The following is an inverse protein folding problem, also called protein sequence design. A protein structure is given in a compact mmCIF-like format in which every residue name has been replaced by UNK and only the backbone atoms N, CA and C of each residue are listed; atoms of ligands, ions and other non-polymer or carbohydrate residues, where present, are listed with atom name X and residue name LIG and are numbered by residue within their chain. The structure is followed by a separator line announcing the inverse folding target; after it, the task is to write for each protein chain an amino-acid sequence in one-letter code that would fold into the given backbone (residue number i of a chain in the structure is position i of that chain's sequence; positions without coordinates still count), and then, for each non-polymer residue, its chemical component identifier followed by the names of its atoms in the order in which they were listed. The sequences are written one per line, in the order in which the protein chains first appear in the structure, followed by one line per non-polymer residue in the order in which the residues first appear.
data_IF_353664025525
#
_entry.id   IF_353664025525
#
_cell.length_a   1.000
_cell.length_b   1.000
_cell.length_c   1.000
_cell.angle_alpha   90.00
_cell.angle_beta   90.00
_cell.angle_gamma   90.00
#
_symmetry.space_group_name_H-M   'P 1'
#
loop_
_entity.id
_entity.type
_entity.pdbx_description
1 polymer ?
#
# COMPACT_ATOMS: atom_id res chain seq x y z
N UNK A 1 15.46 -34.28 17.73
CA UNK A 1 15.92 -35.19 18.90
C UNK A 1 16.22 -36.42 17.62
N UNK A 2 16.92 -37.72 17.64
CA UNK A 2 17.25 -38.55 16.72
C UNK A 2 16.10 -39.58 16.84
N UNK A 3 15.29 -40.14 18.11
CA UNK A 3 14.37 -40.83 18.04
C UNK A 3 12.88 -40.47 16.88
N UNK A 4 12.81 -39.06 17.24
CA UNK A 4 11.75 -38.29 16.56
C UNK A 4 11.98 -38.52 14.98
N UNK A 5 13.59 -38.11 14.75
CA UNK A 5 13.75 -38.36 13.00
C UNK A 5 13.07 -39.74 12.70
N UNK A 6 13.70 -40.96 13.76
CA UNK A 6 13.60 -42.19 13.32
C UNK A 6 12.03 -42.45 12.82
N UNK A 7 11.26 -42.26 13.81
CA UNK A 7 9.64 -42.56 14.05
C UNK A 7 8.60 -42.01 12.93
N UNK A 8 9.85 -40.54 12.46
CA UNK A 8 9.45 -39.89 11.29
C UNK A 8 9.48 -40.35 9.77
N UNK A 9 10.76 -40.71 9.78
CA UNK A 9 11.29 -41.72 8.83
C UNK A 9 10.89 -43.01 8.32
N UNK A 10 10.14 -43.67 9.55
CA UNK A 10 9.32 -45.12 9.14
C UNK A 10 7.83 -44.85 9.45
N UNK A 11 7.31 -43.82 9.73
CA UNK A 11 6.10 -43.67 9.49
C UNK A 11 5.60 -42.99 8.10
N UNK A 12 6.72 -42.11 7.11
CA UNK A 12 6.81 -41.43 6.16
C UNK A 12 6.92 -42.57 5.03
N UNK A 13 7.47 -43.70 5.71
CA UNK A 13 8.00 -44.53 4.34
C UNK A 13 9.43 -43.94 3.60
N UNK A 14 10.18 -43.12 4.01
CA UNK A 14 11.45 -42.61 3.70
C UNK A 14 12.64 -43.39 3.90
N UNK A 15 13.05 -43.54 2.39
CA UNK A 15 14.22 -44.74 2.36
C UNK A 15 15.34 -44.08 1.68
N UNK A 16 16.44 -44.85 1.27
CA UNK A 16 17.86 -43.97 0.62
C UNK A 16 17.68 -43.74 -0.55
N UNK A 17 16.51 -43.53 -1.44
CA UNK A 17 16.30 -42.78 -2.84
C UNK A 17 15.59 -41.42 -2.31
N UNK A 18 15.76 -41.42 -0.72
CA UNK A 18 14.71 -39.93 -0.58
C UNK A 18 15.36 -39.07 -0.09
N UNK A 19 16.15 -37.52 -0.28
CA UNK A 19 16.76 -36.84 0.22
C UNK A 19 16.39 -35.97 1.43
N UNK A 20 17.29 -36.37 2.21
CA UNK A 20 17.16 -35.50 3.62
C UNK A 20 18.55 -34.29 4.26
N UNK A 21 17.85 -33.55 3.81
CA UNK A 21 18.63 -32.31 4.20
C UNK A 21 18.64 -31.66 5.12
N UNK A 22 19.78 -31.78 5.97
CA UNK A 22 19.73 -31.18 7.51
C UNK A 22 19.60 -29.68 7.75
N UNK A 23 18.88 -29.12 8.14
CA UNK A 23 18.08 -27.95 8.61
C UNK A 23 18.31 -27.12 9.82
N UNK A 24 17.93 -26.02 10.07
CA UNK A 24 18.44 -25.46 11.20
C UNK A 24 17.23 -25.44 12.50
N UNK A 25 17.92 -26.24 13.35
CA UNK A 25 16.53 -25.74 15.03
C UNK A 25 15.38 -25.68 14.49
N UNK A 26 15.20 -23.78 13.83
CA UNK A 26 14.04 -23.58 13.69
C UNK A 26 13.65 -23.01 11.90
N UNK A 27 12.74 -23.36 11.70
CA UNK A 27 12.25 -23.25 10.11
C UNK A 27 11.30 -22.23 9.99
N UNK A 28 11.61 -21.14 9.29
CA UNK A 28 10.66 -20.04 8.68
C UNK A 28 9.87 -19.97 7.40
N UNK A 29 8.56 -20.64 7.76
CA UNK A 29 7.21 -20.97 7.33
C UNK A 29 7.23 -20.05 5.78
N UNK A 30 7.94 -19.40 6.33
CA UNK A 30 7.42 -17.71 4.84
C UNK A 30 8.12 -18.08 3.58
N UNK A 31 9.61 -19.21 3.73
CA UNK A 31 10.14 -19.15 2.84
C UNK A 31 9.42 -20.75 1.94
N UNK A 32 8.60 -21.42 2.82
CA UNK A 32 7.52 -21.72 2.03
C UNK A 32 6.78 -21.74 0.81
N UNK A 33 6.09 -19.72 0.57
CA UNK A 33 5.61 -19.32 -0.12
C UNK A 33 6.24 -18.94 -1.35
N UNK A 34 7.43 -19.62 -1.40
CA UNK A 34 8.28 -19.33 -2.79
C UNK A 34 8.90 -21.17 -2.95
N UNK A 35 8.11 -21.74 -2.69
CA UNK A 35 8.16 -23.31 -3.08
C UNK A 35 8.27 -23.66 -4.49
N UNK A 36 9.00 -24.48 -5.01
CA UNK A 36 9.45 -24.50 -6.69
C UNK A 36 8.23 -25.29 -6.89
N UNK A 37 8.10 -25.13 -8.45
CA UNK A 37 6.55 -26.33 -8.81
C UNK A 37 7.40 -27.28 -9.14
N UNK A 38 9.00 -27.21 -9.52
CA UNK A 38 9.41 -28.37 -10.03
C UNK A 38 9.11 -29.23 -11.33
N UNK A 39 8.67 -28.44 -12.06
CA UNK A 39 7.83 -28.94 -13.30
C UNK A 39 6.26 -29.03 -13.39
N UNK A 40 5.93 -28.71 -11.88
CA UNK A 40 4.51 -29.62 -11.67
C UNK A 40 3.83 -28.59 -12.25
N UNK A 41 3.13 -27.26 -13.08
CA UNK A 41 2.51 -26.42 -12.98
C UNK A 41 0.98 -26.34 -12.93
N UNK A 42 0.58 -27.77 -13.10
CA UNK A 42 -0.68 -27.68 -12.79
C UNK A 42 -1.35 -27.86 -10.89
N UNK A 43 -0.06 -27.99 -9.93
CA UNK A 43 0.05 -27.72 -8.65
C UNK A 43 -0.17 -26.16 -8.15
N UNK A 44 -0.33 -25.41 -9.21
CA UNK A 44 -0.29 -23.67 -9.09
C UNK A 44 -1.81 -23.25 -9.69
N UNK A 45 -2.67 -22.30 -8.57
CA UNK A 45 -3.92 -21.39 -9.46
C UNK A 45 -3.13 -21.05 -10.53
N UNK A 46 -3.97 -20.84 -11.41
CA UNK A 46 -3.63 -19.82 -12.75
C UNK A 46 -3.56 -18.34 -12.05
N UNK A 47 -2.30 -17.55 -12.82
CA UNK A 47 -2.13 -16.51 -12.43
C UNK A 47 -3.37 -15.72 -12.90
N UNK A 48 -3.72 -15.10 -11.97
CA UNK A 48 -4.84 -13.64 -12.51
C UNK A 48 -4.36 -12.41 -12.73
N UNK A 49 -4.66 -11.85 -13.76
CA UNK A 49 -4.16 -10.50 -14.84
C UNK A 49 -5.44 -9.66 -14.07
N UNK A 50 -4.99 -8.54 -13.00
CA UNK A 50 -5.82 -7.64 -12.95
C UNK A 50 -6.20 -7.07 -14.38
N UNK A 51 -7.46 -6.87 -14.00
CA UNK A 51 -8.29 -5.72 -15.44
C UNK A 51 -8.00 -4.13 -15.06
N UNK A 52 -8.21 -3.13 -16.05
CA UNK A 52 -8.71 -2.20 -15.81
C UNK A 52 -9.71 -1.44 -16.16
N UNK A 53 -9.92 -0.88 -15.34
CA UNK A 53 -12.02 -0.45 -15.25
C UNK A 53 -11.68 0.37 -16.95
N UNK A 54 -12.59 0.07 -17.65
CA UNK A 54 -12.52 0.49 -19.31
C UNK A 54 -13.08 2.38 -18.98
N UNK A 55 -13.70 2.84 -18.05
CA UNK A 55 -13.74 4.52 -17.29
C UNK A 55 -12.86 5.11 -16.84
N UNK A 56 -11.67 4.27 -16.43
CA UNK A 56 -10.82 4.35 -15.67
C UNK A 56 -9.27 4.38 -16.76
N UNK A 57 -9.39 3.89 -18.24
CA UNK A 57 -8.36 3.46 -18.67
C UNK A 57 -8.31 4.49 -20.28
N UNK A 58 -9.19 5.12 -20.06
CA UNK A 58 -9.56 6.43 -20.94
C UNK A 58 -7.82 7.02 -21.01
N UNK A 59 -7.82 8.63 -22.11
CA UNK A 59 -7.36 9.44 -21.72
C UNK A 59 -7.64 10.80 -21.28
N UNK A 60 -8.45 10.81 -20.87
CA UNK A 60 -9.38 11.81 -19.89
C UNK A 60 -8.37 12.04 -18.38
N UNK A 61 -8.67 13.20 -18.11
CA UNK A 61 -7.92 13.37 -16.41
C UNK A 61 -8.74 12.42 -15.39
N UNK A 62 -7.71 11.34 -15.09
CA UNK A 62 -8.64 10.59 -13.33
C UNK A 62 -8.93 11.36 -12.43
N UNK A 63 -8.03 12.97 -12.53
CA UNK A 63 -8.60 13.76 -11.42
C UNK A 63 -10.06 14.57 -11.69
N UNK A 64 -10.15 14.51 -13.05
CA UNK A 64 -11.39 15.59 -13.29
C UNK A 64 -12.47 14.22 -13.37
N UNK A 65 -12.26 13.22 -14.07
CA UNK A 65 -13.06 11.61 -13.90
C UNK A 65 -13.78 11.94 -12.30
N UNK A 66 -12.57 11.53 -11.03
CA UNK A 66 -13.33 11.31 -10.26
C UNK A 66 -13.85 12.84 -9.14
N UNK A 67 -13.51 13.75 -9.75
CA UNK A 67 -14.22 15.10 -9.23
C UNK A 67 -15.65 15.34 -9.92
N UNK A 68 -16.48 14.49 -11.33
CA UNK A 68 -17.19 14.30 -11.66
C UNK A 68 -18.12 13.18 -10.90
N UNK A 69 -17.76 12.17 -10.66
CA UNK A 69 -18.36 10.57 -9.88
C UNK A 69 -17.52 10.41 -9.22
N UNK A 70 -17.40 9.86 -7.62
CA UNK A 70 -16.69 8.82 -7.15
C UNK A 70 -16.33 7.19 -8.12
N UNK A 71 -15.26 7.18 -7.58
CA UNK A 71 -14.79 5.94 -8.18
C UNK A 71 -14.36 4.99 -7.67
N UNK A 72 -14.19 3.53 -7.55
CA UNK A 72 -13.81 2.37 -6.56
C UNK A 72 -12.78 1.78 -7.55
N UNK A 73 -11.95 1.32 -6.39
CA UNK A 73 -11.07 -0.03 -7.48
C UNK A 73 -11.25 -1.27 -6.32
N UNK A 74 -11.00 -2.35 -7.02
CA UNK A 74 -11.40 -3.75 -6.12
C UNK A 74 -10.42 -4.58 -6.25
N UNK A 75 -9.25 -4.91 -5.25
CA UNK A 75 -7.99 -5.69 -5.90
C UNK A 75 -8.08 -7.19 -5.63
N UNK A 76 -7.85 -7.89 -5.88
CA UNK A 76 -6.71 -8.03 -6.74
C UNK A 76 -7.25 -7.56 -8.42
N UNK A 77 -8.40 -8.20 -8.20
CA UNK A 77 -9.49 -8.04 -9.87
C UNK A 77 -8.92 -6.72 -10.85
N UNK A 78 -9.18 -5.37 -10.25
CA UNK A 78 -8.75 -3.95 -10.79
C UNK A 78 -7.13 -4.10 -10.43
N UNK A 79 -6.71 -3.39 -11.43
CA UNK A 79 -5.34 -3.04 -11.54
C UNK A 79 -4.89 -1.89 -10.75
N UNK A 80 -3.55 -2.06 -9.84
CA UNK A 80 -3.63 -1.11 -8.72
C UNK A 80 -2.43 0.23 -9.92
N UNK A 81 -2.62 -0.47 -11.37
CA UNK A 81 -1.26 1.16 -11.49
C UNK A 81 -2.68 1.98 -12.19
N UNK A 82 -3.90 2.01 -12.17
CA UNK A 82 -4.73 2.80 -11.97
C UNK A 82 -4.45 3.76 -10.82
N UNK A 83 -4.35 3.24 -9.78
CA UNK A 83 -4.01 4.65 -8.86
C UNK A 83 -2.84 4.68 -8.86
N UNK A 84 -1.72 4.32 -9.06
CA UNK A 84 -0.61 4.91 -9.73
C UNK A 84 -0.84 5.86 -10.45
N UNK A 85 -1.56 5.99 -11.67
CA UNK A 85 -1.82 6.84 -12.45
C UNK A 85 -1.99 7.88 -12.13
N UNK A 86 -3.53 8.32 -11.03
CA UNK A 86 -3.89 9.09 -10.27
C UNK A 86 -2.87 9.88 -9.58
N UNK A 87 -1.98 9.00 -9.06
CA UNK A 87 -0.69 9.87 -8.26
C UNK A 87 0.49 10.06 -9.06
N UNK A 88 0.55 9.67 -9.90
CA UNK A 88 1.65 10.44 -11.58
C UNK A 88 0.96 11.61 -12.10
N UNK A 89 -0.42 11.65 -12.27
CA UNK A 89 -0.39 12.88 -13.01
C UNK A 89 -1.04 13.69 -11.91
N UNK A 90 -1.24 13.59 -10.33
CA UNK A 90 -1.54 14.76 -9.26
C UNK A 90 0.12 14.99 -9.11
N UNK A 91 1.32 14.29 -9.47
CA UNK A 91 2.53 15.17 -9.69
C UNK A 91 2.83 15.89 -10.70
N UNK A 92 2.14 15.94 -12.02
CA UNK A 92 2.20 16.46 -12.79
C UNK A 92 1.58 18.01 -13.32
N UNK A 93 0.21 17.52 -12.58
CA UNK A 93 -0.65 18.52 -12.69
C UNK A 93 -0.44 19.72 -12.02
N UNK A 94 -0.84 20.89 -13.31
CA UNK A 94 -0.78 22.36 -12.31
C UNK A 94 -1.59 22.93 -11.47
N UNK A 95 -2.64 22.00 -10.99
CA UNK A 95 -3.75 22.66 -10.14
C UNK A 95 -3.66 21.92 -9.20
N UNK A 96 -2.47 20.95 -8.93
CA UNK A 96 -2.45 19.86 -7.80
C UNK A 96 -1.04 21.06 -6.82
N UNK A 97 -1.55 21.26 -5.86
CA UNK A 97 -0.74 22.16 -4.85
C UNK A 97 -0.26 20.89 -3.76
N UNK A 98 -0.78 20.30 -3.00
CA UNK A 98 -0.72 19.38 -2.06
C UNK A 98 -0.71 18.22 -1.97
N UNK A 99 0.23 16.90 -1.87
CA UNK A 99 -0.46 15.54 -1.48
C UNK A 99 -0.14 15.26 -0.23
N UNK A 100 -0.92 14.81 0.91
CA UNK A 100 -1.29 13.75 2.03
C UNK A 100 -1.29 12.69 1.58
N UNK A 101 -0.40 11.99 2.35
CA UNK A 101 -0.75 10.50 2.14
C UNK A 101 -0.14 9.69 3.60
N UNK A 102 -0.86 8.74 4.08
CA UNK A 102 0.02 8.17 4.87
C UNK A 102 0.00 6.40 4.24
N UNK A 103 1.25 6.05 4.50
CA UNK A 103 1.86 5.13 4.15
C UNK A 103 2.32 3.98 5.43
N UNK A 104 2.05 2.44 5.44
CA UNK A 104 2.33 1.64 6.26
C UNK A 104 3.58 0.46 6.17
N UNK A 105 3.02 -0.15 4.30
CA UNK A 105 3.93 -0.61 4.12
C UNK A 105 4.67 -0.46 3.02
N UNK A 106 5.81 -0.38 2.28
CA UNK A 106 6.23 0.19 1.16
C UNK A 106 7.31 -1.06 0.41
N UNK A 107 7.19 -1.06 -0.68
CA UNK A 107 7.43 -2.04 -2.14
C UNK A 107 9.16 -1.96 -2.24
N UNK A 108 9.71 -2.84 -1.95
CA UNK A 108 11.49 -2.19 -2.24
C UNK A 108 11.51 -1.59 -3.39
N UNK A 109 10.53 -1.81 -4.60
CA UNK A 109 10.46 -1.06 -5.71
C UNK A 109 9.24 0.31 -6.01
N UNK A 110 8.96 1.16 -4.83
CA UNK A 110 7.69 1.32 -4.56
C UNK A 110 7.54 2.17 -5.78
N UNK A 111 6.20 2.20 -6.91
CA UNK A 111 5.86 3.31 -7.56
C UNK A 111 5.27 4.22 -7.14
N UNK A 112 4.69 4.24 -6.16
CA UNK A 112 3.72 5.22 -5.31
C UNK A 112 4.86 6.48 -4.41
N UNK A 113 5.55 5.78 -4.28
CA UNK A 113 7.01 6.68 -3.33
C UNK A 113 7.26 7.07 -4.76
N UNK A 114 7.70 6.92 -5.74
CA UNK A 114 8.27 7.57 -6.84
C UNK A 114 7.57 8.33 -7.28
N UNK A 115 6.31 8.29 -7.65
CA UNK A 115 5.28 9.24 -7.91
C UNK A 115 5.36 10.29 -6.95
N UNK A 116 5.57 10.52 -5.97
CA UNK A 116 5.68 10.89 -4.52
C UNK A 116 6.62 12.11 -4.76
N UNK A 117 7.81 11.55 -5.01
CA UNK A 117 9.10 12.43 -4.87
C UNK A 117 8.93 13.12 -6.18
N UNK A 118 8.09 12.17 -7.32
CA UNK A 118 8.34 13.35 -8.36
C UNK A 118 7.64 14.80 -8.40
N UNK A 119 6.14 14.44 -7.34
CA UNK A 119 5.31 15.23 -7.21
C UNK A 119 6.08 16.22 -6.17
N UNK A 120 6.99 15.88 -4.97
CA UNK A 120 7.89 17.02 -4.24
C UNK A 120 8.76 17.89 -5.46
N UNK A 121 9.68 17.05 -6.44
CA UNK A 121 10.30 17.86 -7.46
C UNK A 121 9.82 18.62 -8.56
N UNK A 122 8.42 18.26 -8.23
CA UNK A 122 7.56 19.71 -9.02
C UNK A 122 6.66 20.87 -8.54
N UNK A 123 7.53 20.87 -7.48
CA UNK A 123 7.09 21.59 -6.57
C UNK A 123 5.87 21.51 -5.95
N UNK A 124 5.31 20.87 -5.63
CA UNK A 124 4.06 20.37 -4.77
C UNK A 124 4.63 19.93 -3.35
N UNK A 125 3.38 20.54 -2.27
CA UNK A 125 3.95 20.00 -0.82
C UNK A 125 3.50 19.10 -0.42
N UNK A 126 4.43 18.07 -0.18
CA UNK A 126 4.02 16.50 -0.29
C UNK A 126 4.38 16.53 1.25
N UNK A 127 3.54 15.75 1.94
CA UNK A 127 3.44 15.14 3.77
C UNK A 127 3.52 14.02 3.66
N UNK A 128 3.93 12.76 3.84
CA UNK A 128 3.80 11.41 4.21
C UNK A 128 3.91 11.17 5.82
N UNK A 129 3.33 10.62 5.70
CA UNK A 129 2.95 9.66 7.19
C UNK A 129 3.51 8.37 7.20
N UNK A 130 4.57 8.08 8.14
CA UNK A 130 4.99 6.34 7.91
C UNK A 130 4.55 5.68 9.27
N UNK A 131 4.41 5.13 9.21
CA UNK A 131 4.33 3.83 10.35
C UNK A 131 5.65 2.84 10.08
N UNK A 132 6.78 3.17 11.03
CA UNK A 132 7.98 2.44 11.12
C UNK A 132 7.93 1.47 12.00
N UNK A 133 7.03 1.01 12.77
CA UNK A 133 6.40 -0.59 13.37
C UNK A 133 6.02 -1.05 12.46
N UNK A 134 6.34 -1.30 11.34
CA UNK A 134 5.65 -2.25 10.52
C UNK A 134 6.23 -3.20 10.18
N UNK A 135 5.95 -4.48 10.89
CA UNK A 135 6.25 -5.87 10.63
C UNK A 135 7.02 -6.44 9.91
N UNK A 136 8.45 -6.62 9.80
CA UNK A 136 9.04 -7.14 8.02
C UNK A 136 9.42 -6.21 6.94
N UNK A 137 8.96 -5.40 7.39
CA UNK A 137 9.11 -3.99 6.07
C UNK A 137 10.44 -2.72 7.16
N UNK A 138 10.67 -2.71 8.08
CA UNK A 138 11.41 -1.66 8.82
C UNK A 138 12.17 -0.94 7.84
N UNK A 139 13.33 -1.97 7.64
CA UNK A 139 14.50 -1.27 6.47
C UNK A 139 14.46 -0.98 5.21
N UNK A 140 12.95 -1.30 4.47
CA UNK A 140 12.65 -0.63 3.42
C UNK A 140 12.03 0.59 3.85
N UNK A 141 11.17 0.59 4.94
CA UNK A 141 10.63 2.51 5.15
C UNK A 141 11.50 2.94 5.65
N UNK A 142 12.21 2.95 6.10
CA UNK A 142 13.56 3.22 6.96
C UNK A 142 14.53 4.29 5.55
N UNK A 143 14.49 3.42 4.47
CA UNK A 143 15.79 3.53 3.25
C UNK A 143 14.63 4.34 2.54
N UNK A 144 13.32 4.27 2.52
CA UNK A 144 12.54 5.70 1.50
C UNK A 144 12.03 6.36 2.03
N UNK A 145 11.88 6.60 3.42
CA UNK A 145 11.84 7.64 4.36
C UNK A 145 12.70 8.59 3.95
N UNK A 146 14.11 8.23 4.38
CA UNK A 146 14.93 9.29 4.26
C UNK A 146 15.12 9.81 2.35
N UNK A 147 15.54 8.98 1.69
CA UNK A 147 14.96 9.28 0.28
C UNK A 147 13.92 10.43 -0.15
N UNK A 148 12.47 10.23 0.30
CA UNK A 148 11.32 11.19 0.11
C UNK A 148 12.12 12.69 1.47
N UNK A 149 13.00 12.44 2.42
CA UNK A 149 13.40 13.42 3.14
C UNK A 149 14.09 14.34 2.12
N UNK A 150 15.48 13.21 1.83
CA UNK A 150 15.98 14.38 0.67
C UNK A 150 15.48 14.77 -0.34
N UNK A 151 14.57 14.05 -0.90
CA UNK A 151 13.42 14.80 -2.09
C UNK A 151 13.07 16.52 -1.80
N UNK A 152 12.94 16.85 -0.55
CA UNK A 152 12.25 17.57 0.18
C UNK A 152 10.75 17.49 0.45
N UNK A 153 10.52 16.35 1.10
CA UNK A 153 8.99 15.64 1.65
C UNK A 153 9.26 15.48 2.81
N UNK A 154 8.20 16.44 3.52
CA UNK A 154 8.06 15.99 4.79
C UNK A 154 7.25 14.81 5.12
N UNK A 155 8.33 14.00 6.21
CA UNK A 155 7.91 13.20 6.85
C UNK A 155 7.69 12.55 8.09
N UNK A 156 6.49 12.69 8.04
CA UNK A 156 5.88 12.52 10.12
C UNK A 156 6.38 10.70 9.97
N UNK A 157 6.61 10.57 11.48
CA UNK A 157 6.59 9.37 11.77
C UNK A 157 5.90 9.20 13.28
N UNK A 158 4.61 8.42 12.71
CA UNK A 158 3.29 8.28 14.21
C UNK A 158 3.04 9.06 14.44
N UNK A 159 2.38 8.85 15.46
CA UNK A 159 2.09 9.68 16.50
C UNK A 159 2.22 8.84 18.04
N UNK A 160 2.67 9.49 18.82
CA UNK A 160 3.00 8.85 19.80
C UNK A 160 2.13 8.18 21.30
N UNK A 161 2.00 7.19 21.26
CA UNK A 161 1.09 6.10 21.80
C UNK A 161 -0.06 6.05 20.85
N UNK A 162 -0.24 6.31 19.88
CA UNK A 162 -1.15 5.60 18.35
C UNK A 162 -0.52 5.23 17.58
N UNK A 163 -1.34 4.35 16.72
CA UNK A 163 -0.57 3.29 15.86
C UNK A 163 -1.81 3.83 14.99
N UNK A 164 -0.94 4.17 13.76
CA UNK A 164 -1.40 4.91 12.50
C UNK A 164 -1.89 3.92 11.53
N UNK A 165 -3.23 3.62 11.49
CA UNK A 165 -3.60 2.03 10.49
C UNK A 165 -4.07 2.38 9.52
N UNK A 166 -5.08 3.85 9.52
CA UNK A 166 -5.52 4.11 8.10
C UNK A 166 -4.84 4.47 6.65
N UNK A 167 -5.64 3.95 5.79
CA UNK A 167 -4.58 4.51 4.20
C UNK A 167 -5.68 5.63 3.36
N UNK A 168 -5.06 6.29 3.53
CA UNK A 168 -5.27 7.49 3.21
C UNK A 168 -4.74 8.44 2.22
N UNK A 169 -5.27 8.96 1.47
CA UNK A 169 -4.57 10.16 0.25
C UNK A 169 -5.58 11.46 0.11
N UNK A 170 -4.85 12.33 0.35
CA UNK A 170 -5.52 13.63 0.63
C UNK A 170 -4.82 14.51 -0.82
N UNK A 171 -5.60 14.89 -1.95
CA UNK A 171 -4.77 15.67 -3.15
C UNK A 171 -5.19 16.95 -2.90
N UNK A 172 -4.76 17.90 -2.56
CA UNK A 172 -5.06 19.28 -2.59
C UNK A 172 -5.26 20.23 -4.02
N UNK A 173 -6.34 20.24 -4.20
CA UNK A 173 -5.97 21.53 -5.63
C UNK A 173 -7.03 22.01 -5.61
N UNK A 174 -6.61 23.42 -6.77
CA UNK A 174 -7.30 24.53 -7.04
C UNK A 174 -8.57 24.26 -7.39
N UNK A 175 -9.76 23.58 -8.19
CA UNK A 175 -10.70 22.76 -8.61
C UNK A 175 -11.32 22.30 -7.82
N UNK A 176 -10.90 21.87 -6.40
CA UNK A 176 -11.77 21.26 -5.85
C UNK A 176 -10.28 19.76 -4.79
N UNK A 177 -10.63 19.29 -3.68
CA UNK A 177 -9.71 18.30 -3.34
C UNK A 177 -9.89 17.03 -3.55
N UNK A 178 -9.54 15.96 -4.06
CA UNK A 178 -9.97 14.20 -3.96
C UNK A 178 -9.40 13.69 -2.46
N UNK A 179 -9.48 12.78 -2.68
CA UNK A 179 -9.04 11.68 -1.48
C UNK A 179 -9.30 10.55 -1.70
N UNK A 180 -8.66 9.54 -1.55
CA UNK A 180 -8.40 8.10 -1.78
C UNK A 180 -8.47 7.47 -0.01
N UNK A 181 -9.63 6.45 0.13
CA UNK A 181 -9.62 5.83 1.43
C UNK A 181 -9.84 4.35 0.72
N UNK A 182 -8.82 3.85 1.49
CA UNK A 182 -8.51 1.92 1.13
C UNK A 182 -8.90 1.35 2.36
N UNK A 183 -9.34 0.22 2.16
CA UNK A 183 -9.05 -0.78 3.39
C UNK A 183 -8.10 -1.34 2.92
N UNK A 184 -7.17 -1.43 2.09
CA UNK A 184 -5.69 -2.30 1.92
C UNK A 184 -4.18 -1.41 1.54
N UNK A 185 -3.44 -1.89 2.08
CA UNK A 185 -1.82 -0.97 1.98
C UNK A 185 -1.94 -0.51 0.28
N UNK A 186 -1.28 1.03 0.62
CA UNK A 186 -0.80 1.50 -0.84
C UNK A 186 0.60 0.78 -1.72
N UNK A 187 0.19 -0.51 -1.85
CA UNK A 187 1.85 -0.85 -1.93
C UNK A 187 1.35 -2.16 -3.33
N UNK A 188 1.67 -2.64 -4.02
CA UNK A 188 1.44 -3.03 -5.29
C UNK A 188 1.37 -4.72 -5.15
N UNK A 189 2.23 -5.21 -4.51
CA UNK A 189 2.32 -6.78 -3.85
C UNK A 189 0.60 -6.90 -3.21
N UNK A 190 0.79 -5.82 -2.34
CA UNK A 190 -0.45 -6.06 -1.49
C UNK A 190 -1.70 -6.31 -2.65
N UNK A 191 -1.76 -5.09 -3.37
CA UNK A 191 -3.18 -5.27 -3.76
C UNK A 191 -3.30 -6.51 -5.11
N UNK A 192 -1.79 -7.39 -5.35
CA UNK A 192 -1.88 -8.40 -5.85
C UNK A 192 -2.57 -10.12 -4.93
N UNK A 193 -2.54 -9.43 -3.53
CA UNK A 193 -2.58 -10.80 -2.90
C UNK A 193 -3.73 -10.69 -2.15
N UNK A 194 -4.43 -9.64 -1.51
CA UNK A 194 -5.62 -9.21 -0.83
C UNK A 194 -7.02 -8.71 -1.54
N UNK A 195 -7.86 -9.00 -0.72
CA UNK A 195 -9.01 -8.29 -1.48
C UNK A 195 -9.62 -6.86 -0.28
N UNK A 196 -9.12 -5.81 -1.57
CA UNK A 196 -9.21 -5.05 -0.86
C UNK A 196 -9.36 -3.88 -1.64
N UNK A 197 -10.61 -2.69 -0.92
CA UNK A 197 -11.75 -1.79 -1.76
C UNK A 197 -10.13 -0.32 -1.85
N UNK A 198 -10.23 0.68 -2.53
CA UNK A 198 -10.23 1.73 -2.46
C UNK A 198 -11.51 2.90 -3.16
N UNK A 199 -11.85 3.34 -2.52
CA UNK A 199 -12.78 4.43 -3.04
C UNK A 199 -11.63 5.79 -3.26
N UNK A 200 -12.22 6.78 -4.10
CA UNK A 200 -11.44 7.75 -4.90
C UNK A 200 -12.90 8.73 -5.21
N UNK A 201 -12.75 9.77 -4.48
CA UNK A 201 -13.99 10.92 -4.23
C UNK A 201 -13.66 12.20 -3.85
N UNK A 202 -14.16 13.34 -4.68
CA UNK A 202 -14.37 14.69 -3.83
C UNK A 202 -15.68 15.50 -3.49
N UNK A 203 -16.22 14.32 -2.34
CA UNK A 203 -17.05 14.52 -1.83
C UNK A 203 -16.55 15.46 -0.35
N UNK A 204 -17.37 16.44 -0.59
CA UNK A 204 -16.70 17.87 0.33
C UNK A 204 -16.55 17.42 1.93
N UNK A 205 -17.27 16.83 2.14
CA UNK A 205 -17.96 16.13 4.19
C UNK A 205 -16.55 15.37 3.92
N UNK A 206 -16.66 14.09 3.03
CA UNK A 206 -15.63 13.66 2.80
C UNK A 206 -14.04 13.65 3.34
N UNK A 207 -13.48 14.45 2.79
CA UNK A 207 -12.67 15.19 2.01
C UNK A 207 -12.21 16.15 3.30
N UNK A 208 -13.06 16.73 3.76
CA UNK A 208 -13.09 17.80 5.04
C UNK A 208 -12.68 16.69 6.24
N UNK A 209 -13.13 15.45 6.09
CA UNK A 209 -12.79 14.74 7.67
C UNK A 209 -11.71 13.86 7.13
N UNK A 210 -11.16 13.67 6.11
CA UNK A 210 -9.57 12.91 5.93
C UNK A 210 -8.76 13.95 5.87
N UNK A 211 -8.91 15.47 5.52
CA UNK A 211 -7.62 16.47 5.87
C UNK A 211 -7.48 16.66 7.44
N UNK A 212 -8.71 16.63 8.21
CA UNK A 212 -8.96 16.66 9.53
C UNK A 212 -8.40 15.45 10.42
N UNK A 213 -7.81 14.53 9.97
CA UNK A 213 -7.41 13.11 10.37
C UNK A 213 -5.59 13.50 10.23
N UNK A 214 -5.33 14.24 8.79
CA UNK A 214 -3.79 14.44 8.89
C UNK A 214 -3.94 15.44 9.97
N UNK A 215 -4.43 16.37 9.73
CA UNK A 215 -4.58 17.85 11.07
C UNK A 215 -4.70 17.25 12.41
N UNK A 216 -4.89 16.01 12.78
CA UNK A 216 -4.87 15.20 14.16
C UNK A 216 -3.68 14.40 13.92
N UNK A 217 -3.13 14.17 12.92
CA UNK A 217 -1.81 13.51 12.73
C UNK A 217 -0.47 14.55 13.07
N UNK A 218 -0.70 15.54 12.43
CA UNK A 218 0.14 16.48 12.65
C UNK A 218 -0.33 17.56 14.03
N UNK A 219 -1.24 17.80 14.81
CA UNK A 219 -1.60 18.17 16.07
C UNK A 219 -2.60 17.17 16.91
N UNK A 220 -2.12 16.00 17.69
CA UNK A 220 -2.88 14.96 18.46
C UNK A 220 -3.67 15.44 19.49
N UNK A 221 -3.69 17.19 19.78
CA UNK A 221 -4.48 17.28 21.14
C UNK A 221 -5.75 18.02 20.22
N UNK A 222 -6.38 18.26 18.67
CA UNK A 222 -7.25 18.82 18.34
C UNK A 222 -8.45 17.63 18.40
N UNK A 223 -9.48 18.24 19.24
CA UNK A 223 -10.93 16.94 18.73
C UNK A 223 -10.77 16.72 17.51
N UNK A 224 -11.79 15.85 17.66
CA UNK A 224 -12.10 15.07 16.41
C UNK A 224 -13.06 14.82 16.24
N UNK A 225 -14.44 15.68 15.65
CA UNK A 225 -15.70 15.11 15.19
C UNK A 225 -16.14 14.78 13.63
N UNK A 226 -16.13 13.39 13.71
CA UNK A 226 -16.34 12.46 12.32
C UNK A 226 -18.13 12.24 12.34
N UNK A 227 -18.35 13.11 10.73
CA UNK A 227 -20.38 12.43 10.52
C UNK A 227 -20.09 10.93 9.64
N UNK A 228 -19.18 11.52 8.98
CA UNK A 228 -19.06 10.46 7.25
C UNK A 228 -17.96 9.25 7.41
N UNK A 229 -16.98 9.46 8.02
CA UNK A 229 -15.72 8.56 8.82
C UNK A 229 -15.91 7.85 10.17
N UNK A 230 -15.98 6.92 10.47
CA UNK A 230 -15.49 5.93 11.15
C UNK A 230 -14.07 5.54 11.78
N UNK A 231 -13.63 6.39 12.72
CA UNK A 231 -12.24 6.16 13.14
C UNK A 231 -12.28 5.57 14.63
N UNK A 232 -11.77 4.73 14.58
CA UNK A 232 -11.47 3.30 15.86
C UNK A 232 -10.22 4.03 16.11
#
# INVERSE_FOLDING_TARGET
PRDLLKRLTDRLNIDKNDTRVAGGRYHNFKDLMKFPVCGHSHLKYPVWEPIFKPELNGTESLLTLIRQKDRSLHYPYHSFDTFIRVLREAAISKEVKSIKMTLYRLAKDSKVVKALICAAKNGKKVTVVIELLARFDEASNINWSKRMQDAGIRVIFGVEGLKIHSKLVHIGTRHGDIVCISTGNFHEGNARMYTDYTIMTAHRPIVREVNAVFDFIEKPYTPLNFKELLVS
#
